data_IF_460128997141
#
_entry.id   IF_460128997141
#
_cell.length_a   1.000
_cell.length_b   1.000
_cell.length_c   1.000
_cell.angle_alpha   90.00
_cell.angle_beta   90.00
_cell.angle_gamma   90.00
#
_symmetry.space_group_name_H-M   'P 1'
#
loop_
_entity.id
_entity.type
_entity.pdbx_description
1 polymer ?
#
# COMPACT_ATOMS: atom_id res chain seq x y z
N UNK A 1 -1.50 25.64 14.95
CA UNK A 1 -0.95 25.11 13.28
C UNK A 1 -0.07 24.07 13.59
N UNK A 2 -0.79 22.83 12.11
CA UNK A 2 -0.08 21.27 12.41
C UNK A 2 1.04 21.25 12.01
N UNK A 3 1.70 20.57 12.26
CA UNK A 3 3.26 20.19 12.04
C UNK A 3 3.45 18.64 11.10
N UNK A 4 3.90 18.94 9.96
CA UNK A 4 4.07 18.00 8.85
C UNK A 4 5.31 17.50 8.88
N UNK A 5 5.36 16.22 8.79
CA UNK A 5 6.84 15.92 7.72
C UNK A 5 6.08 15.06 7.15
N UNK A 6 6.70 15.45 5.89
CA UNK A 6 6.59 14.56 4.39
C UNK A 6 7.66 13.31 4.13
N UNK A 7 7.66 12.25 4.07
CA UNK A 7 8.32 11.34 3.66
C UNK A 7 8.02 10.25 2.42
N UNK A 8 8.93 10.63 1.54
CA UNK A 8 8.43 10.08 0.07
C UNK A 8 9.68 10.08 -1.09
N UNK A 9 10.27 9.60 -1.33
CA UNK A 9 11.43 9.06 -2.10
C UNK A 9 11.71 10.25 -2.97
N UNK A 10 10.45 10.39 -3.37
CA UNK A 10 10.29 11.21 -5.17
C UNK A 10 10.51 12.77 -4.48
N UNK A 11 11.12 13.48 -4.65
CA UNK A 11 11.02 14.95 -4.36
C UNK A 11 9.78 16.08 -5.33
N UNK A 12 9.68 15.52 -6.59
CA UNK A 12 8.93 15.92 -7.09
C UNK A 12 7.59 16.16 -6.33
N UNK A 13 7.10 14.79 -5.75
CA UNK A 13 5.96 14.83 -5.06
C UNK A 13 5.98 15.21 -3.50
N UNK A 14 7.48 15.07 -3.08
CA UNK A 14 7.08 16.00 -1.70
C UNK A 14 7.03 17.85 -1.93
N UNK A 15 7.44 17.76 -3.23
CA UNK A 15 7.24 19.56 -3.12
C UNK A 15 5.57 19.95 -3.37
N UNK A 16 5.43 19.12 -4.60
CA UNK A 16 3.92 19.36 -4.87
C UNK A 16 2.81 19.39 -3.40
N UNK A 17 3.51 18.09 -2.60
CA UNK A 17 2.61 18.00 -1.11
C UNK A 17 2.55 19.31 -0.24
N UNK A 18 4.19 19.74 -0.80
CA UNK A 18 4.44 21.01 0.21
C UNK A 18 3.75 22.21 -0.03
N UNK A 19 3.70 22.67 -1.48
CA UNK A 19 2.88 23.70 -1.93
C UNK A 19 1.62 23.63 -1.48
N UNK A 20 0.76 21.97 -2.10
CA UNK A 20 -0.75 21.54 -1.99
C UNK A 20 -0.89 22.78 0.02
N UNK A 21 0.07 21.72 0.76
CA UNK A 21 -0.26 22.08 2.16
C UNK A 21 -0.04 23.22 2.64
N UNK A 22 1.12 24.54 2.55
CA UNK A 22 1.32 25.55 2.66
C UNK A 22 0.50 26.67 2.31
N UNK A 23 -0.38 25.87 1.36
CA UNK A 23 -1.55 26.99 1.20
C UNK A 23 -2.52 27.31 2.14
N UNK A 24 -2.84 26.42 3.16
CA UNK A 24 -3.60 26.49 4.51
C UNK A 24 -2.58 27.28 5.60
N UNK A 25 -3.00 28.01 5.92
CA UNK A 25 -2.40 28.68 6.72
C UNK A 25 -2.19 28.14 8.39
N UNK A 26 -3.05 27.69 8.76
CA UNK A 26 -3.24 26.41 9.40
C UNK A 26 -2.37 24.85 9.32
N UNK A 27 -1.58 24.77 8.32
CA UNK A 27 -0.39 23.67 8.22
C UNK A 27 0.82 24.52 8.27
N UNK A 28 1.77 23.46 8.57
CA UNK A 28 3.31 23.70 8.12
C UNK A 28 4.26 22.34 8.05
N UNK A 29 4.53 22.46 6.68
CA UNK A 29 5.38 21.29 6.34
C UNK A 29 7.08 21.66 7.01
N UNK A 30 7.67 21.05 8.13
CA UNK A 30 8.47 21.00 9.24
C UNK A 30 9.65 20.34 8.59
N UNK A 31 9.39 19.30 8.18
CA UNK A 31 10.83 18.53 7.16
C UNK A 31 10.15 17.56 5.73
N UNK A 32 10.95 17.32 4.88
CA UNK A 32 10.89 16.89 3.93
C UNK A 32 11.44 15.42 3.72
N UNK A 33 11.56 14.12 3.78
CA UNK A 33 12.82 13.43 3.85
C UNK A 33 12.85 12.65 3.05
N UNK A 34 13.38 11.89 2.46
CA UNK A 34 12.96 10.45 1.41
C UNK A 34 13.91 8.89 1.62
N UNK A 35 13.89 8.89 2.98
CA UNK A 35 13.74 7.60 3.30
C UNK A 35 13.89 7.77 5.07
N UNK A 36 13.70 6.15 5.43
CA UNK A 36 13.11 5.82 6.41
C UNK A 36 14.02 6.01 8.10
N UNK A 37 15.21 6.20 7.73
CA UNK A 37 16.41 6.37 8.95
C UNK A 37 16.16 7.71 8.86
N UNK A 38 16.01 8.43 8.38
CA UNK A 38 16.52 10.14 8.16
C UNK A 38 15.03 10.52 8.98
N UNK A 39 13.96 9.51 8.42
CA UNK A 39 12.40 10.05 9.31
C UNK A 39 11.99 9.59 10.68
N UNK A 40 12.91 8.47 10.84
CA UNK A 40 12.70 8.36 12.36
C UNK A 40 13.84 9.53 13.31
N UNK A 41 14.72 9.63 12.93
CA UNK A 41 15.65 10.95 13.24
C UNK A 41 14.86 12.04 13.30
N UNK A 42 14.48 12.63 12.37
CA UNK A 42 13.71 13.98 12.11
C UNK A 42 12.07 13.61 13.00
N UNK A 43 11.59 12.74 13.29
CA UNK A 43 10.59 12.93 14.05
C UNK A 43 10.94 13.19 15.28
N UNK A 44 12.18 12.58 16.02
CA UNK A 44 12.50 12.50 17.36
C UNK A 44 12.90 14.16 17.32
N UNK A 45 13.43 14.95 16.57
CA UNK A 45 14.14 16.13 16.53
C UNK A 45 12.90 17.34 16.69
N UNK A 46 11.74 16.76 15.76
CA UNK A 46 11.53 18.07 15.17
C UNK A 46 10.11 17.93 15.88
N UNK A 47 9.49 16.76 16.91
CA UNK A 47 8.36 16.28 16.88
C UNK A 47 6.78 16.60 16.20
N UNK A 48 6.87 15.98 15.29
CA UNK A 48 5.54 16.57 14.09
C UNK A 48 4.19 16.23 14.54
N UNK A 49 2.94 16.86 14.18
CA UNK A 49 1.66 15.85 14.77
C UNK A 49 1.41 14.85 13.71
N UNK A 50 1.75 15.11 12.27
CA UNK A 50 1.19 14.11 11.60
C UNK A 50 2.47 14.12 10.69
N UNK A 51 3.14 12.67 10.40
CA UNK A 51 3.52 12.04 9.37
C UNK A 51 2.87 11.41 8.09
N UNK A 52 3.12 12.07 6.90
CA UNK A 52 2.25 11.65 5.73
C UNK A 52 3.96 10.76 5.35
N UNK A 53 3.41 9.29 5.26
CA UNK A 53 4.25 8.50 4.72
C UNK A 53 3.91 7.68 3.71
N UNK A 54 5.12 7.63 2.81
CA UNK A 54 5.10 6.77 1.57
C UNK A 54 5.12 5.41 2.16
N UNK A 55 4.80 4.22 1.22
CA UNK A 55 4.57 3.10 1.73
C UNK A 55 5.85 2.62 0.95
N UNK A 56 6.51 2.69 -0.35
CA UNK A 56 6.85 2.30 -1.10
C UNK A 56 8.68 3.08 -1.00
N UNK A 57 9.19 3.15 0.15
CA UNK A 57 10.50 3.45 0.40
C UNK A 57 12.00 2.72 0.20
N UNK A 58 12.43 3.50 -0.71
CA UNK A 58 13.81 2.65 -0.90
C UNK A 58 14.44 1.97 0.30
N UNK A 59 14.95 0.64 0.20
CA UNK A 59 15.40 -0.31 1.17
C UNK A 59 14.79 -0.69 2.41
N UNK A 60 13.71 0.21 3.08
CA UNK A 60 12.85 0.14 4.12
C UNK A 60 10.99 -0.31 3.64
N UNK A 61 10.37 -0.85 4.14
CA UNK A 61 8.90 0.04 3.94
C UNK A 61 8.31 0.67 4.95
N UNK A 62 7.42 1.22 3.83
CA UNK A 62 7.01 3.02 5.35
C UNK A 62 6.12 2.32 6.41
N UNK A 63 5.43 0.96 5.92
CA UNK A 63 5.00 0.00 7.11
C UNK A 63 5.71 -0.01 8.72
N UNK A 64 6.70 -0.62 7.98
CA UNK A 64 7.64 -1.08 9.46
C UNK A 64 8.50 0.21 9.63
N UNK A 65 8.63 0.92 9.01
CA UNK A 65 8.91 2.92 9.86
C UNK A 65 7.94 3.13 10.58
N UNK A 66 6.88 2.61 9.93
CA UNK A 66 5.66 3.33 10.68
C UNK A 66 5.56 2.57 12.22
N UNK A 67 5.63 1.82 11.75
CA UNK A 67 5.74 0.27 13.20
C UNK A 67 6.92 0.82 14.46
N UNK A 68 7.91 1.08 13.96
CA UNK A 68 9.18 2.12 14.61
C UNK A 68 8.69 3.23 15.39
N UNK A 69 8.44 3.93 14.27
CA UNK A 69 8.14 5.38 14.84
C UNK A 69 7.01 5.24 16.06
N UNK A 70 6.08 4.54 15.50
CA UNK A 70 4.75 4.79 16.60
C UNK A 70 5.38 3.93 18.30
N UNK A 71 6.42 3.28 18.04
CA UNK A 71 6.53 2.36 18.95
C UNK A 71 7.49 3.20 20.02
N UNK A 72 7.91 4.41 19.63
CA UNK A 72 9.26 5.42 19.90
C UNK A 72 8.16 6.72 20.53
N UNK A 73 7.40 6.90 19.35
CA UNK A 73 6.19 8.19 19.62
C UNK A 73 4.52 8.18 19.08
N UNK A 74 4.53 7.60 20.10
CA UNK A 74 2.84 6.85 20.38
C UNK A 74 1.83 8.23 19.84
N UNK A 75 2.11 9.75 20.28
CA UNK A 75 1.21 10.92 20.21
C UNK A 75 1.30 11.45 18.55
N UNK A 76 2.37 11.10 17.67
CA UNK A 76 2.79 11.14 16.33
C UNK A 76 0.95 10.59 15.73
N UNK A 77 1.01 11.03 14.86
CA UNK A 77 0.01 10.64 13.79
C UNK A 77 0.35 10.29 12.28
N UNK A 78 0.09 8.69 12.02
CA UNK A 78 0.76 8.56 11.00
C UNK A 78 -0.19 8.77 9.74
N UNK A 79 -0.39 9.22 8.34
CA UNK A 79 -0.83 9.30 7.64
C UNK A 79 -0.59 8.31 6.45
N UNK A 80 -0.78 7.28 5.69
CA UNK A 80 -0.16 6.70 4.68
C UNK A 80 -0.58 7.47 3.04
N UNK A 81 0.63 7.29 2.72
CA UNK A 81 0.36 7.94 0.98
C UNK A 81 0.67 6.66 0.64
N UNK A 82 -0.04 6.28 -1.06
CA UNK A 82 0.41 4.97 -1.65
C UNK A 82 0.13 5.30 -3.11
N UNK A 83 0.53 4.63 -3.85
CA UNK A 83 0.56 4.66 -5.45
C UNK A 83 -0.65 3.26 -5.34
N UNK A 84 0.17 2.18 -4.67
CA UNK A 84 -0.80 1.02 -4.68
C UNK A 84 -1.95 1.03 -3.75
N UNK A 85 -3.79 0.47 -4.67
CA UNK A 85 -4.75 0.02 -3.76
C UNK A 85 -4.67 -1.27 -3.46
N UNK A 86 -3.76 -2.46 -2.79
CA UNK A 86 -4.05 -3.33 -2.48
C UNK A 86 -4.54 -3.19 -0.95
N UNK A 87 -5.45 -4.53 -0.65
CA UNK A 87 -5.87 -4.62 0.59
C UNK A 87 -5.15 -4.79 1.89
N UNK A 88 -4.40 -5.99 1.16
CA UNK A 88 -3.40 -6.54 2.51
C UNK A 88 -2.53 -5.41 2.73
N UNK A 89 -2.15 -4.41 2.08
CA UNK A 89 -0.80 -3.00 2.24
C UNK A 89 -1.55 -1.70 3.41
N UNK A 90 -3.07 -2.27 2.84
CA UNK A 90 -4.11 -1.18 3.55
C UNK A 90 -4.04 -1.62 5.43
N UNK A 91 -4.59 -2.82 5.28
CA UNK A 91 -4.48 -3.59 6.46
C UNK A 91 -3.53 -3.64 6.74
N UNK A 92 -2.05 -3.89 6.64
CA UNK A 92 -0.89 -3.83 7.23
C UNK A 92 -0.55 -2.45 7.70
N UNK A 93 -0.96 -1.60 6.95
CA UNK A 93 -0.36 -0.06 7.52
C UNK A 93 -1.46 0.57 8.08
N UNK A 94 -2.56 -0.25 8.65
CA UNK A 94 -3.78 0.23 9.60
C UNK A 94 -3.09 -0.83 10.78
N UNK A 95 -2.28 -1.79 10.80
CA UNK A 95 -1.92 -2.83 11.85
C UNK A 95 -0.65 -2.18 12.39
N UNK A 96 0.12 -1.35 11.66
CA UNK A 96 1.09 -0.67 12.03
C UNK A 96 0.79 0.68 12.63
N UNK A 97 -0.30 0.98 12.77
CA UNK A 97 -1.23 2.10 13.76
C UNK A 97 -0.95 3.12 13.08
N UNK A 98 -1.32 3.40 11.69
CA UNK A 98 -1.35 4.56 10.86
C UNK A 98 -3.31 4.80 11.31
N UNK A 99 -3.20 6.06 10.90
CA UNK A 99 -4.53 6.78 11.44
C UNK A 99 -5.41 6.73 9.84
N UNK A 100 -4.63 6.80 8.84
CA UNK A 100 -5.36 6.85 7.60
C UNK A 100 -4.51 6.25 6.63
N UNK A 101 -5.06 6.37 5.45
CA UNK A 101 -4.68 6.23 4.25
C UNK A 101 -5.26 6.90 2.64
N UNK A 102 -4.01 7.27 1.97
CA UNK A 102 -4.60 8.32 1.29
C UNK A 102 -3.66 7.48 -0.14
N UNK A 103 -4.38 6.99 -1.24
CA UNK A 103 -4.01 6.83 -2.61
C UNK A 103 -3.28 8.09 -3.37
N UNK A 104 -2.35 8.23 -3.80
CA UNK A 104 -1.08 9.02 -4.18
C UNK A 104 -1.90 9.74 -5.51
N UNK A 105 -2.83 9.59 -6.45
CA UNK A 105 -3.71 10.34 -7.13
C UNK A 105 -4.92 10.86 -6.52
N UNK A 106 -5.19 10.76 -5.31
CA UNK A 106 -6.50 11.38 -4.53
C UNK A 106 -5.27 12.79 -3.75
N UNK A 107 -4.30 12.61 -3.57
CA UNK A 107 -3.71 13.81 -2.87
C UNK A 107 -4.44 15.06 -2.52
N UNK A 108 -3.96 15.27 -3.53
CA UNK A 108 -4.68 16.83 -4.39
C UNK A 108 -5.71 17.29 -3.50
N UNK A 109 -6.90 16.18 -3.24
CA UNK A 109 -8.64 16.62 -2.72
C UNK A 109 -8.34 16.24 -1.43
N UNK A 110 -7.72 15.05 -0.94
CA UNK A 110 -8.10 14.85 0.26
C UNK A 110 -6.87 14.81 0.97
N UNK A 111 -5.59 15.37 0.74
CA UNK A 111 -4.91 15.29 2.23
C UNK A 111 -5.23 16.10 3.26
N UNK A 112 -5.42 17.51 2.94
CA UNK A 112 -5.56 18.57 4.00
C UNK A 112 -7.16 17.96 4.65
N UNK A 113 -7.88 17.29 4.07
CA UNK A 113 -9.19 16.52 4.81
C UNK A 113 -8.72 15.64 5.93
N UNK A 114 -7.69 14.92 5.55
CA UNK A 114 -6.77 13.47 5.93
C UNK A 114 -5.98 14.04 7.32
N UNK A 115 -5.39 14.52 6.86
CA UNK A 115 -4.82 15.62 8.42
C UNK A 115 -5.46 15.89 9.05
N UNK A 116 -6.07 17.20 9.17
CA UNK A 116 -7.03 17.15 9.94
C UNK A 116 -7.77 16.00 10.56
N UNK A 117 -8.11 15.40 10.09
CA UNK A 117 -9.69 14.34 10.54
C UNK A 117 -8.31 12.87 11.38
N UNK A 118 -7.05 13.23 11.19
CA UNK A 118 -5.77 12.56 12.22
C UNK A 118 -5.52 12.77 13.02
N UNK A 119 -5.19 14.30 13.19
CA UNK A 119 -5.31 14.90 14.15
C UNK A 119 -6.24 15.40 14.74
N UNK A 120 -7.11 15.06 14.78
CA UNK A 120 -8.58 15.17 15.81
C UNK A 120 -8.72 13.92 16.16
N UNK A 121 -8.16 12.77 15.97
CA UNK A 121 -8.12 11.73 17.00
C UNK A 121 -8.73 10.38 15.44
N UNK A 122 -9.53 11.01 14.51
CA UNK A 122 -10.32 10.28 13.33
C UNK A 122 -9.40 9.32 12.87
N UNK A 123 -10.07 8.28 12.62
CA UNK A 123 -9.47 7.53 11.15
C UNK A 123 -9.84 8.11 9.79
N UNK A 124 -8.71 8.23 8.88
CA UNK A 124 -9.40 8.87 7.39
C UNK A 124 -8.65 7.99 6.26
N UNK A 125 -9.86 7.28 5.50
CA UNK A 125 -9.47 6.64 4.58
C UNK A 125 -9.98 7.33 3.28
N UNK A 126 -9.65 7.89 2.51
CA UNK A 126 -9.55 7.99 1.18
C UNK A 126 -11.12 7.15 0.58
N UNK A 127 -11.96 7.83 -0.58
CA UNK A 127 -13.57 6.66 -1.00
C UNK A 127 -12.71 5.16 -1.59
N UNK A 128 -11.78 5.62 -1.94
CA UNK A 128 -11.11 4.44 -3.06
C UNK A 128 -10.69 3.43 -2.14
N UNK A 129 -10.28 3.83 -0.61
CA UNK A 129 -9.71 2.68 -0.32
C UNK A 129 -11.18 2.35 0.90
N UNK A 130 -11.88 3.16 1.39
CA UNK A 130 -13.17 2.72 1.84
C UNK A 130 -13.92 1.70 1.56
N UNK A 131 -14.18 2.36 0.03
CA UNK A 131 -14.58 0.86 -0.80
C UNK A 131 -13.99 -0.13 -1.12
N UNK A 132 -12.72 -0.41 -1.08
CA UNK A 132 -12.03 -1.39 -0.91
C UNK A 132 -11.87 -2.27 0.32
N UNK A 133 -12.00 -1.92 1.55
CA UNK A 133 -12.16 -2.48 2.77
C UNK A 133 -13.72 -2.75 3.11
N UNK A 134 -14.49 -1.81 2.56
CA UNK A 134 -15.87 -2.39 3.10
C UNK A 134 -16.67 -3.72 1.94
N UNK A 135 -16.11 -3.37 0.50
CA UNK A 135 -16.69 -4.40 0.19
C UNK A 135 -16.01 -6.07 1.07
N UNK A 136 -14.98 -6.04 1.50
CA UNK A 136 -13.95 -6.98 1.99
C UNK A 136 -15.16 -7.56 3.30
N UNK A 137 -15.93 -6.41 3.94
CA UNK A 137 -16.42 -6.91 4.59
C UNK A 137 -17.72 -7.27 4.39
N UNK A 138 -18.76 -7.29 3.27
CA UNK A 138 -19.52 -7.75 2.92
C UNK A 138 -18.64 -9.05 2.16
N UNK A 139 -18.27 -9.23 2.06
CA UNK A 139 -17.32 -10.68 1.18
C UNK A 139 -17.86 -12.11 2.51
N UNK A 140 -17.34 -11.50 3.83
CA UNK A 140 -17.11 -12.05 4.42
C UNK A 140 -18.46 -12.43 5.44
N UNK A 141 -19.43 -12.10 4.72
CA UNK A 141 -20.85 -12.48 5.31
C UNK A 141 -21.20 -13.38 4.16
N UNK A 142 -20.90 -13.88 3.33
CA UNK A 142 -21.45 -15.24 2.45
C UNK A 142 -20.78 -16.52 2.92
N UNK A 143 -20.85 -16.96 3.22
CA UNK A 143 -21.04 -18.58 3.79
C UNK A 143 -19.70 -18.97 2.78
N UNK A 144 -19.74 -18.82 1.70
CA UNK A 144 -18.43 -19.19 0.75
C UNK A 144 -16.90 -18.90 0.87
N UNK A 145 -16.20 -19.88 1.32
CA UNK A 145 -14.83 -19.33 1.87
C UNK A 145 -14.68 -18.10 1.07
N UNK A 146 -13.98 -17.16 1.77
CA UNK A 146 -13.10 -15.59 1.62
C UNK A 146 -12.25 -16.33 0.63
N UNK A 147 -12.36 -15.76 -0.44
CA UNK A 147 -11.16 -15.78 -2.17
C UNK A 147 -9.90 -15.21 -1.56
N UNK A 148 -9.88 -14.42 -0.60
CA UNK A 148 -9.23 -13.03 0.20
C UNK A 148 -8.07 -13.52 0.94
N UNK A 149 -8.34 -15.13 1.31
CA UNK A 149 -7.26 -16.13 2.20
C UNK A 149 -6.47 -16.36 1.50
N UNK A 150 -6.50 -16.45 0.30
CA UNK A 150 -5.32 -17.27 -0.67
C UNK A 150 -3.99 -15.98 -0.70
N UNK A 151 -2.56 -16.56 -0.82
CA UNK A 151 -1.21 -15.98 -0.22
C UNK A 151 -0.92 -14.86 -1.96
N UNK A 152 -1.74 -15.16 -3.01
CA UNK A 152 -1.80 -14.69 -3.60
C UNK A 152 -3.25 -13.54 -4.29
N UNK A 153 -2.59 -12.39 -4.48
CA UNK A 153 -3.73 -10.80 -5.32
C UNK A 153 -4.29 -11.60 -6.12
N UNK A 154 -5.35 -11.38 -6.39
CA UNK A 154 -6.39 -11.50 -7.60
C UNK A 154 -6.06 -11.74 -8.90
N UNK A 155 -5.04 -10.73 -9.34
CA UNK A 155 -3.79 -10.31 -10.29
C UNK A 155 -3.13 -11.61 -10.79
N UNK A 156 -2.49 -11.83 -9.39
CA UNK A 156 -1.62 -12.65 -9.51
C UNK A 156 -1.85 -14.28 -9.31
N UNK A 157 -3.48 -14.41 -8.75
CA UNK A 157 -4.07 -15.85 -8.59
C UNK A 157 -4.50 -15.69 -10.60
N UNK A 158 -5.16 -15.00 -10.91
CA UNK A 158 -5.21 -14.73 -12.48
C UNK A 158 -3.96 -15.28 -13.43
N UNK A 159 -2.98 -14.36 -13.34
CA UNK A 159 -1.61 -15.31 -13.99
C UNK A 159 -1.28 -16.41 -13.52
N UNK A 160 -1.64 -17.12 -12.34
CA UNK A 160 -1.22 -18.41 -11.76
C UNK A 160 -1.91 -19.15 -12.41
N UNK A 161 -3.35 -19.14 -13.02
CA UNK A 161 -3.77 -20.02 -13.38
C UNK A 161 -3.91 -19.81 -14.88
N UNK A 162 -3.81 -18.62 -15.79
CA UNK A 162 -3.17 -18.57 -17.00
C UNK A 162 -1.39 -19.77 -17.27
N UNK A 163 -0.57 -19.31 -16.18
CA UNK A 163 0.02 -19.99 -16.29
C UNK A 163 0.55 -21.82 -15.67
N UNK A 164 -0.42 -21.85 -15.02
CA UNK A 164 -0.51 -23.37 -15.19
C UNK A 164 -1.56 -23.95 -15.80
N UNK A 165 -2.08 -22.99 -17.06
CA UNK A 165 -2.84 -24.04 -18.19
C UNK A 165 -1.94 -23.66 -19.46
N UNK A 166 -0.47 -23.71 -18.97
CA UNK A 166 -0.01 -23.27 -19.84
C UNK A 166 0.57 -22.15 -20.98
N UNK A 167 -0.29 -21.45 -20.90
CA UNK A 167 0.29 -20.23 -21.53
C UNK A 167 1.10 -19.25 -21.74
N UNK A 168 1.43 -18.93 -22.58
CA UNK A 168 3.07 -17.80 -22.85
C UNK A 168 2.82 -17.10 -22.00
N UNK A 169 3.43 -15.60 -21.86
CA UNK A 169 3.43 -14.34 -21.15
C UNK A 169 2.95 -13.45 -22.40
N UNK A 170 3.32 -13.45 -23.66
CA UNK A 170 2.48 -13.16 -24.39
C UNK A 170 0.80 -12.76 -24.74
N UNK A 171 0.84 -14.14 -24.62
CA UNK A 171 -0.81 -15.03 -24.87
C UNK A 171 -1.58 -14.16 -23.20
N UNK A 172 -0.83 -14.59 -22.30
CA UNK A 172 -1.39 -13.64 -21.32
C UNK A 172 -1.64 -12.29 -20.77
N UNK A 173 -0.72 -11.65 -21.44
CA UNK A 173 -0.54 -10.38 -21.61
C UNK A 173 -2.01 -9.78 -21.90
N UNK A 174 -2.19 -10.61 -23.31
CA UNK A 174 -2.94 -9.97 -24.51
C UNK A 174 -4.33 -10.27 -23.70
N UNK A 175 -4.64 -11.20 -22.74
CA UNK A 175 -6.28 -11.83 -22.15
C UNK A 175 -6.00 -10.99 -21.32
N UNK A 176 -5.38 -10.23 -20.52
CA UNK A 176 -5.59 -9.57 -19.56
C UNK A 176 -4.73 -8.24 -19.73
N UNK A 177 -4.79 -7.81 -20.65
CA UNK A 177 -4.72 -6.18 -21.47
C UNK A 177 -3.67 -5.63 -20.75
N UNK A 178 -2.25 -6.14 -20.66
CA UNK A 178 -1.20 -5.45 -19.61
C UNK A 178 -0.09 -6.46 -21.16
N UNK A 179 1.08 -5.52 -20.51
CA UNK A 179 2.79 -5.66 -21.13
C UNK A 179 2.92 -7.18 -20.78
N UNK A 180 4.14 -7.57 -21.49
CA UNK A 180 4.60 -9.04 -21.20
C UNK A 180 5.25 -8.60 -19.84
N UNK A 181 5.91 -7.62 -19.95
CA UNK A 181 6.78 -7.61 -18.69
C UNK A 181 6.07 -7.20 -17.70
N UNK A 182 5.19 -6.82 -17.24
CA UNK A 182 3.79 -6.27 -16.77
C UNK A 182 3.58 -8.26 -15.84
N UNK A 183 3.36 -9.14 -16.77
CA UNK A 183 3.15 -10.80 -16.67
C UNK A 183 4.32 -10.63 -15.79
N UNK A 184 5.42 -10.63 -16.42
CA UNK A 184 7.04 -11.19 -15.58
C UNK A 184 7.37 -10.58 -13.96
N UNK A 185 6.89 -9.85 -14.11
CA UNK A 185 6.97 -8.74 -12.57
C UNK A 185 5.69 -9.68 -11.92
N UNK A 186 4.23 -9.64 -12.26
CA UNK A 186 3.34 -10.82 -11.32
C UNK A 186 4.11 -12.14 -11.10
N UNK A 187 4.39 -12.94 -12.70
CA UNK A 187 4.90 -14.19 -12.61
C UNK A 187 6.43 -14.39 -11.13
N UNK A 188 7.16 -13.22 -11.06
CA UNK A 188 8.29 -13.23 -10.45
C UNK A 188 7.75 -13.00 -8.41
N UNK A 189 6.72 -12.25 -8.43
CA UNK A 189 6.04 -12.04 -7.17
C UNK A 189 5.25 -13.30 -6.43
N UNK A 190 4.42 -13.73 -7.73
CA UNK A 190 3.87 -14.86 -7.34
C UNK A 190 4.75 -16.44 -6.66
N UNK A 191 5.88 -16.14 -7.85
CA UNK A 191 6.90 -17.49 -7.23
C UNK A 191 7.51 -17.40 -6.38
N UNK A 192 7.42 -16.21 -5.54
CA UNK A 192 8.63 -15.94 -4.52
C UNK A 192 7.30 -15.65 -3.18
N UNK A 193 6.47 -15.46 -3.48
CA UNK A 193 5.05 -15.70 -2.04
C UNK A 193 4.67 -16.71 -1.94
N UNK A 194 4.47 -17.67 -3.00
CA UNK A 194 4.46 -19.36 -2.96
C UNK A 194 5.34 -20.05 -2.37
N UNK A 195 6.59 -19.85 -2.55
CA UNK A 195 8.09 -20.73 -2.45
C UNK A 195 7.76 -21.22 -3.96
N UNK A 196 7.77 -20.92 -4.79
CA UNK A 196 8.06 -21.93 -5.84
C UNK A 196 8.86 -21.31 -6.85
N UNK A 197 9.95 -22.57 -7.47
CA UNK A 197 11.13 -22.41 -8.05
C UNK A 197 10.97 -22.48 -10.33
N UNK A 198 9.63 -23.36 -10.41
CA UNK A 198 9.47 -23.54 -11.81
C UNK A 198 7.99 -23.39 -11.89
N UNK A 199 7.63 -23.32 -12.90
CA UNK A 199 6.48 -23.88 -13.64
C UNK A 199 5.58 -25.08 -13.64
N UNK A 200 6.32 -26.06 -13.38
CA UNK A 200 5.92 -27.23 -12.86
C UNK A 200 5.35 -27.56 -11.09
N UNK A 201 6.36 -26.84 -10.29
CA UNK A 201 5.68 -27.27 -8.82
C UNK A 201 3.87 -25.75 -9.24
N UNK A 202 4.01 -24.95 -9.69
CA UNK A 202 3.53 -23.71 -9.93
C UNK A 202 1.87 -24.49 -10.57
N UNK A 203 1.61 -25.38 -11.36
CA UNK A 203 0.88 -26.21 -11.48
C UNK A 203 0.32 -27.12 -10.96
N UNK A 204 1.52 -27.76 -9.70
CA UNK A 204 1.36 -28.66 -8.95
C UNK A 204 0.19 -28.01 -7.92
N UNK A 205 0.94 -26.77 -7.40
CA UNK A 205 -0.02 -25.78 -6.70
C UNK A 205 -1.23 -25.64 -7.09
N UNK A 206 -1.50 -25.08 -8.41
CA UNK A 206 -2.86 -24.81 -8.59
C UNK A 206 -3.91 -25.70 -8.67
N UNK A 207 -3.56 -26.66 -9.24
CA UNK A 207 -4.49 -28.49 -8.82
C UNK A 207 -4.99 -28.52 -7.84
N UNK A 208 -4.00 -28.81 -6.86
CA UNK A 208 -3.64 -28.65 -5.04
C UNK A 208 -4.99 -27.58 -4.62
N UNK A 209 -4.82 -26.39 -5.13
CA UNK A 209 -5.73 -25.61 -4.62
C UNK A 209 -7.15 -25.10 -5.68
N UNK A 210 -7.45 -26.52 -6.63
CA UNK A 210 -8.27 -25.97 -7.10
C UNK A 210 -8.98 -24.64 -8.42
N UNK A 211 -7.56 -24.09 -8.60
CA UNK A 211 -7.72 -22.65 -9.53
C UNK A 211 -7.38 -23.36 -10.65
N UNK A 212 -7.25 -24.72 -11.20
CA UNK A 212 -7.21 -25.17 -12.56
C UNK A 212 -7.64 -26.54 -11.96
N UNK A 213 -7.86 -27.46 -13.09
CA UNK A 213 -8.59 -28.80 -13.42
C UNK A 213 -7.32 -29.21 -13.62
N UNK A 214 -7.31 -30.82 -13.45
CA UNK A 214 -6.07 -31.58 -13.56
C UNK A 214 -6.08 -32.12 -15.13
#
# INVERSE_FOLDING_TARGET
MIRIMLVDDHTMVREALRTVLEQDSGMQVVAEVGDGETALRMAEELAPDVVVMDIALPGQSGIEITRRLLATHPEIKVLALSTYLDRRIVQQMLDAGARGYIVKSAAGAELKQGIRSVVEGRSYLCPQVTSLVTDSLRSRRSPAGDPDDHPLSRREIQVATLLAEGKSAPDIANELHISPSTVDVHRRNLMRKLKLHNVVDLTKYAIRTGLVSP
#
